data_IF_244324441945
#
_entry.id   IF_244324441945
#
_cell.length_a   1.000
_cell.length_b   1.000
_cell.length_c   1.000
_cell.angle_alpha   90.00
_cell.angle_beta   90.00
_cell.angle_gamma   90.00
#
_symmetry.space_group_name_H-M   'P 1'
#
loop_
_entity.id
_entity.type
_entity.pdbx_description
1 polymer ?
#
# COMPACT_ATOMS: atom_id res chain seq x y z
N UNK A 1 -11.97 9.05 3.76
CA UNK A 1 -10.96 9.49 4.80
C UNK A 1 -10.00 8.05 4.45
N UNK A 2 -10.06 7.11 4.21
CA UNK A 2 -9.61 5.94 4.05
C UNK A 2 -9.68 5.34 2.75
N UNK A 3 -9.50 6.15 1.72
CA UNK A 3 -9.38 6.00 0.49
C UNK A 3 -8.36 4.88 -0.03
N UNK A 4 -7.82 3.92 -0.36
CA UNK A 4 -7.19 3.19 -0.33
C UNK A 4 -6.72 3.22 -1.91
N UNK A 5 -5.73 2.45 -2.29
CA UNK A 5 -4.78 2.61 -3.54
C UNK A 5 -4.10 0.53 -2.75
N UNK A 6 -4.41 0.28 -4.24
CA UNK A 6 -3.80 -1.44 -3.79
C UNK A 6 -2.67 -1.37 -5.30
N UNK A 7 -2.08 -2.08 -4.64
CA UNK A 7 -0.64 -2.32 -5.63
C UNK A 7 0.23 -3.47 -5.52
N UNK A 8 -0.29 -4.62 -6.76
CA UNK A 8 0.16 -5.56 -6.46
C UNK A 8 -0.40 -6.28 -7.60
N UNK A 9 0.19 -7.46 -8.29
CA UNK A 9 0.92 -7.91 -10.12
C UNK A 9 0.16 -8.79 -9.47
N UNK A 10 -0.67 -9.67 -8.44
CA UNK A 10 -1.25 -10.86 -8.44
C UNK A 10 -2.89 -10.58 -7.91
N UNK A 11 -3.76 -11.09 -9.79
CA UNK A 11 -4.83 -10.18 -9.15
C UNK A 11 -5.80 -10.96 -8.20
N UNK A 12 -5.67 -12.12 -7.65
CA UNK A 12 -6.16 -12.70 -6.50
C UNK A 12 -5.88 -12.40 -5.12
N UNK A 13 -4.84 -11.60 -5.49
CA UNK A 13 -4.45 -10.82 -4.14
C UNK A 13 -5.23 -9.61 -3.92
N UNK A 14 -5.53 -8.94 -4.93
CA UNK A 14 -5.86 -8.02 -5.00
C UNK A 14 -7.65 -7.86 -4.63
N UNK A 15 -8.10 -9.13 -5.19
CA UNK A 15 -9.35 -9.43 -4.73
C UNK A 15 -9.31 -9.60 -3.62
N UNK A 16 -9.21 -10.50 -2.64
CA UNK A 16 -9.14 -10.44 -1.50
C UNK A 16 -8.89 -9.25 -0.72
N UNK A 17 -7.55 -8.26 -1.31
CA UNK A 17 -7.45 -6.89 -0.23
C UNK A 17 -8.85 -6.24 -0.61
N UNK A 18 -9.37 -6.42 -1.50
CA UNK A 18 -10.44 -5.72 -1.85
C UNK A 18 -11.82 -5.71 -1.30
N UNK A 19 -12.22 -6.79 -1.04
CA UNK A 19 -13.34 -7.33 -0.32
C UNK A 19 -12.82 -7.08 1.15
N UNK A 20 -11.52 -7.35 1.39
CA UNK A 20 -11.39 -7.07 3.02
C UNK A 20 -11.49 -6.03 3.41
N UNK A 21 -10.33 -4.76 3.09
CA UNK A 21 -10.64 -3.38 2.65
C UNK A 21 -12.43 -2.71 2.75
N UNK A 22 -12.86 -3.22 1.90
CA UNK A 22 -14.75 -2.76 1.45
C UNK A 22 -14.80 -2.96 2.61
N UNK A 23 -14.77 -4.36 3.11
CA UNK A 23 -15.73 -4.56 4.49
C UNK A 23 -15.75 -4.16 5.61
N UNK A 24 -14.70 -3.49 5.76
CA UNK A 24 -14.00 -2.76 7.04
C UNK A 24 -15.06 -1.55 7.23
N UNK A 25 -15.69 -1.34 8.09
CA UNK A 25 -16.96 -0.88 8.88
C UNK A 25 -16.68 0.90 9.35
N UNK A 26 -15.52 1.35 9.05
CA UNK A 26 -14.49 2.29 9.45
C UNK A 26 -14.30 3.32 8.52
N UNK A 27 -14.71 3.39 7.43
CA UNK A 27 -14.92 4.02 5.97
C UNK A 27 -13.47 4.02 5.11
N UNK A 28 -13.04 2.50 5.66
CA UNK A 28 -11.95 2.63 4.39
C UNK A 28 -12.71 1.84 3.03
N UNK A 29 -12.37 2.17 2.04
CA UNK A 29 -12.47 1.63 0.90
C UNK A 29 -11.34 2.01 -0.17
N UNK A 30 -11.78 0.73 -1.28
CA UNK A 30 -10.73 0.41 -2.27
C UNK A 30 -11.18 2.01 -3.22
N UNK A 31 -10.75 2.57 -3.93
CA UNK A 31 -10.54 3.52 -4.60
C UNK A 31 -10.14 3.13 -5.98
N UNK A 32 -8.68 2.35 -6.26
CA UNK A 32 -8.37 2.26 -7.35
C UNK A 32 -7.09 0.37 -6.89
N UNK A 33 -6.79 0.15 -8.03
CA UNK A 33 -6.30 -0.91 -7.45
C UNK A 33 -4.74 -1.15 -8.98
N UNK A 34 -3.59 -0.97 -8.94
CA UNK A 34 -2.67 -1.13 -9.93
C UNK A 34 -2.06 -2.30 -9.94
N UNK A 35 -1.00 -3.01 -11.27
CA UNK A 35 -0.67 -4.08 -11.05
C UNK A 35 0.95 -3.98 -10.97
N UNK A 36 1.79 -3.03 -11.78
CA UNK A 36 2.72 -2.54 -11.02
C UNK A 36 3.12 -1.12 -10.99
N UNK A 37 4.48 -0.76 -10.45
CA UNK A 37 4.44 0.33 -9.93
C UNK A 37 4.27 1.58 -11.22
N UNK A 38 4.38 1.54 -12.20
CA UNK A 38 4.15 2.32 -13.20
C UNK A 38 2.75 2.82 -12.84
N UNK A 39 2.24 1.87 -12.69
CA UNK A 39 0.21 1.91 -13.58
C UNK A 39 -0.02 2.64 -11.81
N UNK A 40 0.46 2.39 -10.60
CA UNK A 40 0.38 2.95 -9.54
C UNK A 40 0.82 4.68 -9.20
N UNK A 41 1.69 5.08 -9.77
CA UNK A 41 2.02 6.26 -10.20
C UNK A 41 1.27 7.15 -10.82
N UNK A 42 0.71 6.67 -11.69
CA UNK A 42 -0.23 7.29 -12.84
C UNK A 42 -1.30 6.86 -12.54
N UNK A 43 -1.98 6.70 -12.37
CA UNK A 43 -3.32 6.21 -10.92
C UNK A 43 -3.21 7.43 -9.67
N UNK A 44 -2.41 8.00 -8.88
CA UNK A 44 -2.64 8.43 -8.00
C UNK A 44 -3.27 9.71 -7.73
N UNK A 45 -2.53 10.09 -9.07
CA UNK A 45 -3.18 11.55 -9.25
C UNK A 45 -4.43 11.54 -9.87
N UNK A 46 -5.41 10.64 -10.13
CA UNK A 46 -6.71 10.46 -10.13
C UNK A 46 -7.62 10.09 -9.12
N UNK A 47 -7.14 9.08 -8.67
CA UNK A 47 -7.97 8.53 -7.62
C UNK A 47 -7.62 9.49 -5.92
N UNK A 48 -6.40 10.09 -6.06
CA UNK A 48 -6.12 10.72 -4.93
C UNK A 48 -6.21 9.64 -3.55
N UNK A 49 -5.68 8.65 -3.54
CA UNK A 49 -5.72 7.85 -2.21
C UNK A 49 -5.21 8.38 -1.21
N UNK A 50 -5.69 8.38 0.30
CA UNK A 50 -5.61 8.88 1.25
C UNK A 50 -4.11 7.70 2.58
N UNK A 51 -4.17 5.95 1.67
CA UNK A 51 -3.34 5.62 2.15
C UNK A 51 -2.93 4.33 1.16
N UNK A 52 -1.84 4.15 0.68
CA UNK A 52 -1.56 2.93 -0.48
C UNK A 52 -1.13 1.17 -0.02
N UNK A 53 -1.48 0.48 -0.19
CA UNK A 53 -1.21 -0.74 0.06
C UNK A 53 -0.28 -1.09 -1.34
N UNK A 54 1.00 -1.19 -0.58
CA UNK A 54 1.55 -1.58 -1.98
C UNK A 54 3.00 -3.21 -1.61
N UNK A 55 2.99 -4.08 -2.71
CA UNK A 55 3.56 -5.49 -2.95
C UNK A 55 5.30 -4.93 -2.70
N UNK A 56 6.01 -5.27 -2.30
CA UNK A 56 7.43 -5.73 -2.63
C UNK A 56 7.73 -5.72 -3.80
N UNK A 57 7.63 -7.17 -4.01
CA UNK A 57 7.89 -8.21 -5.54
C UNK A 57 6.74 -7.45 -6.48
N UNK A 58 7.39 -7.17 -7.65
CA UNK A 58 6.04 -7.09 -8.93
C UNK A 58 7.59 -6.90 -9.88
N UNK A 59 6.55 -7.03 -11.32
CA UNK A 59 7.33 -6.66 -12.49
C UNK A 59 7.86 -5.11 -13.05
N UNK A 60 9.07 -4.91 -13.48
CA UNK A 60 9.31 -3.52 -13.35
C UNK A 60 9.85 -2.33 -12.37
N UNK A 61 9.46 -1.89 -12.12
CA UNK A 61 9.74 -1.01 -10.45
C UNK A 61 9.12 -1.67 -9.04
N UNK A 62 10.20 -1.81 -8.79
CA UNK A 62 10.44 -2.57 -7.12
C UNK A 62 8.98 -1.97 -6.87
N UNK A 63 8.59 -2.32 -5.31
CA UNK A 63 8.09 -1.50 -4.07
C UNK A 63 8.13 -0.33 -3.67
N UNK A 64 9.79 -0.81 -3.38
CA UNK A 64 10.40 0.39 -3.07
C UNK A 64 10.62 1.33 -3.78
N UNK A 65 11.20 1.01 -4.86
CA UNK A 65 10.86 2.20 -6.05
C UNK A 65 10.09 3.02 -6.33
N UNK A 66 8.53 2.35 -6.39
CA UNK A 66 7.51 2.86 -6.37
C UNK A 66 7.18 3.60 -5.34
N UNK A 67 7.43 3.04 -3.98
CA UNK A 67 7.56 4.48 -2.72
C UNK A 67 8.23 5.57 -3.30
N UNK A 68 9.10 5.14 -3.46
CA UNK A 68 9.96 6.59 -3.63
C UNK A 68 9.12 7.62 -4.42
N UNK A 69 8.75 7.06 -5.54
CA UNK A 69 8.71 7.87 -6.99
C UNK A 69 7.31 8.71 -6.11
N UNK A 70 6.20 7.78 -5.21
CA UNK A 70 5.40 8.59 -4.80
C UNK A 70 5.42 9.44 -3.71
N UNK A 71 6.15 9.08 -2.52
CA UNK A 71 6.94 9.77 -1.56
C UNK A 71 7.68 11.18 -2.33
N UNK A 72 8.05 11.43 -3.29
CA UNK A 72 8.84 12.72 -4.12
C UNK A 72 7.55 13.60 -3.87
N UNK A 73 6.30 12.81 -4.56
CA UNK A 73 5.22 13.57 -5.34
C UNK A 73 4.32 14.42 -3.94
N UNK A 74 4.63 13.15 -2.85
CA UNK A 74 3.51 13.25 -1.79
C UNK A 74 3.91 12.91 -0.25
N UNK A 75 5.02 13.90 0.31
CA UNK A 75 5.90 13.37 0.91
C UNK A 75 4.95 12.67 2.48
N UNK A 76 4.27 13.21 2.58
CA UNK A 76 2.98 12.56 3.58
C UNK A 76 2.17 11.25 3.31
N UNK A 77 2.25 10.89 2.40
CA UNK A 77 1.56 10.33 1.89
C UNK A 77 1.76 8.63 2.54
N UNK A 78 0.98 8.28 3.42
CA UNK A 78 0.69 6.70 4.35
C UNK A 78 0.95 5.39 3.12
N UNK A 79 2.12 5.18 3.37
CA UNK A 79 2.63 3.82 2.24
C UNK A 79 2.27 2.85 3.47
N UNK A 80 1.95 1.68 3.22
CA UNK A 80 2.09 0.11 3.74
C UNK A 80 2.88 -0.98 3.09
N UNK A 81 3.84 -1.26 2.98
CA UNK A 81 4.11 -2.49 2.39
C UNK A 81 3.78 -3.78 2.61
N UNK A 82 3.67 -4.54 2.11
CA UNK A 82 2.61 -5.69 2.43
C UNK A 82 2.60 -6.53 1.15
N UNK A 83 3.31 -7.67 1.79
CA UNK A 83 4.56 -8.54 0.91
C UNK A 83 4.84 -9.78 2.13
N UNK A 84 5.28 -10.95 0.97
CA UNK A 84 5.70 -12.49 0.95
C UNK A 84 6.84 -12.46 1.47
N UNK A 85 7.83 -11.37 0.99
CA UNK A 85 9.33 -11.40 1.51
C UNK A 85 9.35 -10.37 2.46
N UNK A 86 9.39 -10.02 3.68
CA UNK A 86 9.95 -8.63 3.86
C UNK A 86 11.16 -8.94 5.42
N UNK A 87 12.54 -8.87 4.94
CA UNK A 87 13.08 -9.26 5.86
C UNK A 87 13.77 -7.91 6.78
N UNK A 88 14.91 -8.25 7.29
CA UNK A 88 15.46 -6.56 8.02
C UNK A 88 15.93 -5.70 7.08
N UNK A 89 16.41 -5.84 6.27
CA UNK A 89 17.48 -5.15 4.87
C UNK A 89 16.09 -4.23 4.27
N UNK A 90 14.98 -5.02 3.97
CA UNK A 90 13.93 -4.34 3.13
C UNK A 90 13.58 -3.48 4.31
N UNK A 91 12.92 -4.01 5.44
CA UNK A 91 12.06 -3.07 6.37
C UNK A 91 13.14 -1.93 6.64
N UNK A 92 14.45 -2.16 6.49
CA UNK A 92 15.14 -0.86 7.29
C UNK A 92 15.29 0.11 6.11
N UNK A 93 14.96 -0.67 4.81
CA UNK A 93 15.29 0.75 3.56
C UNK A 93 13.91 1.38 3.43
N UNK A 94 13.11 0.29 3.64
CA UNK A 94 11.29 1.03 3.48
C UNK A 94 10.94 1.97 4.64
N UNK A 95 11.75 1.75 5.82
CA UNK A 95 11.56 2.91 7.26
C UNK A 95 12.29 4.24 6.55
N UNK A 96 13.75 3.89 5.98
CA UNK A 96 14.47 5.25 5.44
C UNK A 96 13.77 5.84 4.68
N UNK A 97 13.08 5.56 3.49
CA UNK A 97 12.51 6.08 2.95
C UNK A 97 11.05 6.74 3.26
N UNK A 98 10.46 6.49 4.05
CA UNK A 98 9.33 6.93 4.19
C UNK A 98 8.12 6.46 4.59
N UNK A 99 8.43 4.88 4.39
CA UNK A 99 7.17 3.71 4.45
C UNK A 99 6.96 3.74 5.87
N UNK A 100 5.34 4.07 5.94
CA UNK A 100 5.28 3.91 7.51
C UNK A 100 4.88 2.21 8.19
N UNK A 101 4.60 1.36 7.31
CA UNK A 101 4.46 -0.24 8.17
C UNK A 101 4.65 -1.04 6.91
N UNK A 102 5.71 -1.86 7.50
CA UNK A 102 5.79 -3.17 6.52
C UNK A 102 4.88 -4.78 7.34
N UNK A 103 4.70 -5.47 6.68
CA UNK A 103 3.86 -6.08 7.46
C UNK A 103 3.66 -7.31 6.07
N UNK A 104 4.05 -8.97 6.75
CA UNK A 104 4.04 -9.62 6.41
C UNK A 104 2.58 -10.05 5.70
N UNK A 105 2.28 -10.86 4.15
CA UNK A 105 1.51 -11.07 3.81
C UNK A 105 1.05 -12.92 4.85
N UNK A 106 -0.53 -12.41 4.51
CA UNK A 106 -1.12 -13.81 5.39
C UNK A 106 -1.96 -12.71 7.25
N UNK A 107 -0.11 -12.04 7.28
CA UNK A 107 -1.42 -11.15 8.46
C UNK A 107 -2.01 -9.97 8.25
N UNK A 108 -3.41 -10.58 8.11
CA UNK A 108 -4.70 -9.73 7.50
C UNK A 108 -4.83 -9.12 8.45
N UNK A 109 -4.84 -9.12 9.54
CA UNK A 109 -5.15 -8.32 11.28
C UNK A 109 -4.32 -7.41 11.07
N UNK A 110 -2.91 -7.86 11.05
CA UNK A 110 -1.77 -6.80 10.97
C UNK A 110 -2.35 -5.59 10.00
N UNK A 111 -2.32 -5.93 8.74
CA UNK A 111 -2.54 -4.96 7.89
C UNK A 111 -4.05 -4.04 8.12
N UNK A 112 -5.21 -4.60 8.35
CA UNK A 112 -6.45 -4.00 9.01
C UNK A 112 -5.93 -2.91 10.03
N UNK A 113 -5.36 -3.20 10.74
CA UNK A 113 -4.76 -2.61 11.78
C UNK A 113 -4.07 -1.21 11.86
N UNK A 114 -2.90 -1.94 10.64
CA UNK A 114 -2.01 -0.40 10.17
C UNK A 114 -3.16 0.61 9.19
N UNK A 115 -3.88 -0.08 8.43
CA UNK A 115 -4.75 0.62 7.87
C UNK A 115 -6.12 1.65 8.32
N UNK A 116 -6.31 1.31 9.70
CA UNK A 116 -7.23 2.32 10.73
C UNK A 116 -6.22 3.47 11.62
N UNK A 117 -4.81 2.59 11.81
CA UNK A 117 -3.76 3.46 12.57
C UNK A 117 -3.66 4.68 11.46
N UNK A 118 -3.28 4.29 10.54
CA UNK A 118 -3.04 5.35 9.44
C UNK A 118 -4.16 6.46 9.15
N UNK A 119 -5.34 5.80 8.49
CA UNK A 119 -5.89 6.42 8.10
C UNK A 119 -7.16 7.12 9.42
N UNK A 120 -7.13 7.01 10.76
CA UNK A 120 -7.80 7.75 11.82
C UNK A 120 -7.36 9.16 12.35
N UNK A 121 -5.94 9.40 12.22
CA UNK A 121 -5.18 10.20 12.76
C UNK A 121 -5.53 11.33 12.37
N UNK A 122 -6.51 11.74 11.50
CA UNK A 122 -7.03 13.02 10.35
C UNK A 122 -7.58 13.74 11.34
#
# INVERSE_FOLDING_TARGET
>A
MGKTLIVDDEEDMRLLLRVLINSEDRGLRVVGEATNGEEAIALRSDVTPDIVVLDYRMPGLSGLDTARSLLEDEPDLPIVLYSAFIDEAVSDEADRIGVRRCVNKGDVTGLVRALRELTAAS
#
